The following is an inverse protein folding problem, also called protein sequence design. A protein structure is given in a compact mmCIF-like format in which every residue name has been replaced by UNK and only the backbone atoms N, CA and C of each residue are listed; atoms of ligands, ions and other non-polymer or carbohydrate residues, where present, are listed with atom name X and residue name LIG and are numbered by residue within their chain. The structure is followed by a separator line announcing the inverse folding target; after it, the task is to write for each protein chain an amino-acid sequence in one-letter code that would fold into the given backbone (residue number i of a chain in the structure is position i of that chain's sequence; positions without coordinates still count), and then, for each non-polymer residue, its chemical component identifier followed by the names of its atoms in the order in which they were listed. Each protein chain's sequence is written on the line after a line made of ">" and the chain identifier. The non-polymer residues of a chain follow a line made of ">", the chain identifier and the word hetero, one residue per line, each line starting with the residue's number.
data_IF_076109328124
#
_entry.id   IF_076109328124
#
_cell.length_a   1.000
_cell.length_b   1.000
_cell.length_c   1.000
_cell.angle_alpha   90.00
_cell.angle_beta   90.00
_cell.angle_gamma   90.00
#
_symmetry.space_group_name_H-M   'P 1'
#
loop_
_entity.id
_entity.type
_entity.pdbx_description
1 polymer ?
#
# COMPACT_ATOMS: atom_id res chain seq x y z
N UNK A 1 7.93 -2.32 11.23
CA UNK A 1 8.90 -1.46 12.09
C UNK A 1 10.13 -2.02 12.14
N UNK A 2 10.27 -3.57 11.97
CA UNK A 2 11.38 -4.11 12.11
C UNK A 2 13.05 -3.45 11.31
N UNK A 3 12.70 -3.30 10.12
CA UNK A 3 13.43 -2.55 8.51
C UNK A 3 14.30 -1.85 9.54
N UNK A 4 13.63 -0.36 9.80
CA UNK A 4 14.13 0.33 10.67
C UNK A 4 15.53 0.03 12.20
N UNK A 5 14.82 -0.92 12.48
CA UNK A 5 15.48 -1.41 13.89
C UNK A 5 16.90 -1.82 13.34
N UNK A 6 16.77 -2.73 12.17
CA UNK A 6 17.75 -3.81 11.79
C UNK A 6 18.83 -2.61 11.38
N UNK A 7 18.13 -1.52 10.71
CA UNK A 7 19.11 -0.39 10.16
C UNK A 7 19.92 0.29 11.37
N UNK A 8 19.18 0.53 12.46
CA UNK A 8 19.88 1.31 13.69
C UNK A 8 20.43 -0.08 14.26
N UNK A 9 20.49 -1.08 13.98
CA UNK A 9 21.89 -2.02 14.90
C UNK A 9 23.10 -2.04 13.71
N UNK A 10 22.86 -2.37 12.55
CA UNK A 10 24.13 -2.25 11.46
C UNK A 10 24.36 -0.86 11.69
N UNK A 11 24.51 0.07 11.90
CA UNK A 11 24.87 1.11 11.99
C UNK A 11 25.16 1.41 12.61
N UNK A 12 25.01 0.82 14.15
CA UNK A 12 25.14 1.39 15.67
C UNK A 12 24.44 3.00 15.65
N UNK A 13 23.19 2.52 15.14
CA UNK A 13 22.28 4.06 15.47
C UNK A 13 20.72 3.70 15.98
N UNK A 14 21.22 2.36 16.92
CA UNK A 14 19.85 2.29 17.62
C UNK A 14 18.76 3.35 18.59
N UNK A 15 19.26 4.08 18.74
CA UNK A 15 18.96 5.54 19.45
C UNK A 15 17.80 6.21 18.54
N UNK A 16 18.74 6.23 17.33
CA UNK A 16 17.84 7.52 16.52
C UNK A 16 16.94 6.49 15.33
N UNK A 17 17.18 4.88 15.47
CA UNK A 17 15.95 4.15 15.04
C UNK A 17 14.81 4.39 15.74
N UNK A 18 15.05 4.07 17.00
CA UNK A 18 13.72 3.82 17.87
C UNK A 18 13.20 5.18 17.78
N UNK A 19 13.42 6.40 18.09
CA UNK A 19 13.04 8.11 17.82
C UNK A 19 12.43 8.26 16.48
N UNK A 20 12.68 7.44 15.63
CA UNK A 20 12.41 7.43 14.38
C UNK A 20 10.87 6.44 14.14
N UNK A 21 10.98 5.68 14.42
CA UNK A 21 10.03 4.77 14.71
C UNK A 21 9.17 5.18 15.56
N UNK A 22 9.06 5.33 16.52
CA UNK A 22 8.00 6.34 17.84
C UNK A 22 7.64 7.49 16.55
N UNK A 23 8.20 8.68 16.21
CA UNK A 23 7.76 9.65 15.27
C UNK A 23 7.22 8.99 14.53
N UNK A 24 7.36 7.62 13.32
CA UNK A 24 6.10 7.31 12.26
C UNK A 24 5.05 6.64 12.46
N UNK A 25 4.85 5.92 13.94
CA UNK A 25 3.81 5.45 14.47
C UNK A 25 2.87 6.55 15.37
N UNK A 26 3.59 7.46 15.46
CA UNK A 26 2.53 8.93 15.90
C UNK A 26 1.92 9.56 14.67
N UNK A 27 2.69 10.02 13.69
CA UNK A 27 1.81 9.85 12.40
C UNK A 27 1.00 9.35 12.16
N UNK A 28 1.33 7.46 11.77
CA UNK A 28 0.41 7.12 11.55
C UNK A 28 -1.05 7.10 12.18
N UNK A 29 -1.32 7.01 13.63
CA UNK A 29 -1.84 7.09 14.70
C UNK A 29 -3.10 8.60 14.08
N UNK A 30 -2.26 9.76 14.04
CA UNK A 30 -2.61 10.83 13.44
C UNK A 30 -3.58 10.82 11.93
N UNK A 31 -3.31 9.65 11.46
CA UNK A 31 -3.64 9.40 10.04
C UNK A 31 -5.15 8.60 10.07
N UNK A 32 -4.91 7.70 10.96
CA UNK A 32 -5.82 6.40 11.13
C UNK A 32 -7.22 7.28 12.00
N UNK A 33 -7.23 8.74 12.92
CA UNK A 33 -8.06 8.79 13.77
C UNK A 33 -8.95 9.85 12.45
N UNK A 34 -8.60 10.21 11.31
CA UNK A 34 -9.47 10.62 10.26
C UNK A 34 -10.41 9.65 9.42
N UNK A 35 -11.76 10.33 9.38
CA UNK A 35 -12.22 9.50 8.90
C UNK A 35 -12.30 8.63 7.42
N UNK A 36 -13.03 7.40 7.85
CA UNK A 36 -12.70 6.86 5.89
C UNK A 36 -13.67 6.92 5.41
N UNK A 37 -13.27 7.75 4.15
CA UNK A 37 -14.15 7.72 2.85
C UNK A 37 -14.80 6.67 2.52
N UNK A 38 -16.02 6.57 2.19
CA UNK A 38 -16.73 5.46 1.90
C UNK A 38 -17.87 6.12 0.37
N UNK A 39 -18.38 5.32 -0.18
CA UNK A 39 -19.10 5.11 -1.34
C UNK A 39 -20.27 5.97 -1.07
N UNK A 40 -21.21 6.99 -1.56
CA UNK A 40 -22.49 7.32 -0.71
C UNK A 40 -23.56 6.14 -0.60
N UNK A 41 -23.37 5.16 -0.43
CA UNK A 41 -23.93 3.66 0.11
C UNK A 41 -23.88 2.96 0.98
N UNK A 42 -22.59 3.58 1.44
CA UNK A 42 -21.60 3.05 2.59
C UNK A 42 -20.27 1.78 2.42
N UNK A 43 -20.34 1.20 0.83
CA UNK A 43 -19.49 0.72 0.42
C UNK A 43 -17.96 1.03 0.60
N UNK A 44 -16.92 0.34 0.17
CA UNK A 44 -15.50 0.58 0.53
C UNK A 44 -15.71 1.13 -0.88
N UNK A 45 -14.45 1.98 -0.88
CA UNK A 45 -13.50 2.28 -2.72
C UNK A 45 -13.18 0.73 -2.81
N UNK A 46 -13.12 0.57 -4.47
CA UNK A 46 -12.39 -0.53 -5.24
C UNK A 46 -10.80 0.60 -5.39
N UNK A 47 -9.82 -0.03 -5.67
CA UNK A 47 -8.74 0.25 -5.97
C UNK A 47 -7.52 -0.20 -6.78
N UNK A 48 -7.15 0.00 -7.71
CA UNK A 48 -6.00 -0.79 -8.05
C UNK A 48 -4.50 0.46 -8.31
N UNK A 49 -3.41 -0.74 -7.50
CA UNK A 49 -2.37 0.40 -7.29
C UNK A 49 -1.19 0.08 -8.62
N UNK A 50 -1.21 0.95 -9.65
CA UNK A 50 -0.78 0.01 -10.87
C UNK A 50 0.51 0.66 -10.76
N UNK A 51 1.62 -0.08 -11.55
CA UNK A 51 3.09 0.68 -12.07
C UNK A 51 3.51 0.73 -13.48
N UNK A 52 2.64 1.60 -14.34
CA UNK A 52 2.84 1.87 -15.66
C UNK A 52 4.26 2.17 -16.70
N UNK A 53 4.24 1.51 -17.63
CA UNK A 53 5.51 1.58 -18.35
C UNK A 53 5.42 3.12 -19.35
N UNK A 54 6.21 3.98 -19.10
CA UNK A 54 6.31 5.04 -20.03
C UNK A 54 5.86 4.92 -21.60
N UNK A 55 5.44 5.11 -22.39
CA UNK A 55 5.25 4.98 -23.95
C UNK A 55 4.77 3.58 -24.63
N UNK A 56 3.92 2.86 -23.72
CA UNK A 56 2.83 1.80 -23.96
C UNK A 56 3.55 0.59 -23.65
N UNK A 57 4.33 0.34 -22.99
CA UNK A 57 4.69 -1.07 -22.55
C UNK A 57 3.84 -1.44 -21.34
N UNK A 58 4.44 -2.11 -21.31
CA UNK A 58 3.71 -3.67 -20.20
C UNK A 58 3.19 -2.61 -18.82
N UNK A 59 1.77 -2.73 -18.54
CA UNK A 59 1.58 -2.31 -17.23
C UNK A 59 1.70 -3.26 -15.80
N UNK A 60 2.08 -2.71 -14.86
CA UNK A 60 1.93 -3.75 -13.59
C UNK A 60 1.27 -3.29 -12.24
N UNK A 61 0.21 -4.54 -11.86
CA UNK A 61 -0.31 -4.13 -10.95
C UNK A 61 0.63 -4.46 -9.14
N UNK A 62 -0.40 -4.58 -8.28
CA UNK A 62 0.30 -4.71 -7.02
C UNK A 62 -0.44 -5.56 -6.35
N UNK A 63 -0.11 -6.91 -5.85
CA UNK A 63 -1.22 -7.64 -4.70
C UNK A 63 -0.76 -7.95 -3.45
N UNK A 64 -0.96 -8.87 -2.40
CA UNK A 64 -1.04 -8.98 -1.35
C UNK A 64 0.68 -8.74 -0.69
N UNK A 65 1.47 -9.51 -1.94
CA UNK A 65 3.30 -9.14 -1.54
C UNK A 65 3.37 -7.95 -1.69
N UNK A 66 2.64 -6.80 -1.67
CA UNK A 66 2.94 -5.75 -1.55
C UNK A 66 2.81 -4.44 -0.71
N UNK A 67 3.59 -3.28 -0.23
CA UNK A 67 3.08 -2.81 0.73
C UNK A 67 2.04 -1.80 0.42
N UNK A 68 1.56 -2.23 -1.13
CA UNK A 68 0.58 -1.04 -1.93
C UNK A 68 -1.10 -2.08 -0.62
N UNK A 69 -0.60 -3.11 -0.74
CA UNK A 69 -2.35 -3.82 -0.04
C UNK A 69 -2.68 -2.74 1.74
N UNK A 70 -1.81 -2.88 2.13
CA UNK A 70 -2.18 -2.54 3.97
C UNK A 70 -1.79 -1.14 3.91
N UNK A 71 -1.76 -0.35 2.38
CA UNK A 71 -1.74 1.19 2.24
C UNK A 71 -3.56 1.52 1.66
N UNK A 72 -3.68 0.25 0.75
CA UNK A 72 -5.22 0.24 0.61
C UNK A 72 -6.28 0.40 1.47
N UNK A 73 -6.10 -0.82 2.42
CA UNK A 73 -6.66 -1.40 3.11
C UNK A 73 -6.65 -0.31 4.60
N UNK A 74 -5.55 0.47 5.26
CA UNK A 74 -5.36 1.47 5.97
C UNK A 74 -6.46 2.70 5.45
N UNK A 75 -6.69 3.14 4.28
CA UNK A 75 -7.24 3.73 3.98
C UNK A 75 -8.75 3.57 3.61
N UNK A 76 -8.90 2.28 3.51
CA UNK A 76 -10.59 1.57 3.88
C UNK A 76 -10.83 1.75 2.69
N UNK A 77 -10.14 1.05 1.90
CA UNK A 77 -10.13 0.64 0.82
C UNK A 77 -9.98 -1.07 0.15
N UNK A 78 -10.90 -1.05 -0.96
CA UNK A 78 -10.41 -2.57 -1.38
C UNK A 78 -9.23 -3.09 -2.88
N UNK A 79 -9.00 -3.60 -2.45
CA UNK A 79 -7.36 -3.98 -3.69
C UNK A 79 -8.41 -4.65 -4.32
N UNK A 80 -8.18 -4.36 -5.59
CA UNK A 80 -9.00 -5.26 -6.37
C UNK A 80 -7.99 -6.07 -7.06
N UNK A 81 -7.02 -6.28 -6.55
CA UNK A 81 -6.20 -7.29 -7.01
C UNK A 81 -5.68 -8.00 -5.23
N UNK A 82 -6.51 -8.40 -4.59
CA UNK A 82 -6.19 -9.39 -2.95
C UNK A 82 -6.58 -10.44 -3.27
N UNK A 83 -6.64 -10.75 -4.42
CA UNK A 83 -6.40 -12.24 -5.19
C UNK A 83 -5.06 -12.77 -5.30
N UNK A 84 -3.98 -11.87 -5.73
CA UNK A 84 -2.98 -12.05 -6.07
C UNK A 84 -1.82 -12.23 -5.35
N UNK A 85 -1.35 -13.00 -4.27
CA UNK A 85 -0.32 -13.31 -3.49
C UNK A 85 1.03 -12.60 -3.77
N UNK A 86 1.21 -12.41 -5.49
CA UNK A 86 2.34 -11.65 -6.03
C UNK A 86 2.76 -10.32 -5.49
N UNK A 87 3.84 -10.20 -5.63
CA UNK A 87 4.33 -8.34 -4.90
C UNK A 87 3.61 -7.98 -6.35
N UNK A 88 4.46 -8.28 -7.46
CA UNK A 88 4.09 -7.16 -8.64
C UNK A 88 4.40 -8.16 -10.01
N UNK A 89 2.94 -7.99 -10.72
CA UNK A 89 2.57 -8.51 -11.97
C UNK A 89 2.30 -7.94 -12.62
N UNK A 90 2.24 -8.36 -14.13
CA UNK A 90 1.67 -7.59 -15.71
C UNK A 90 0.21 -7.55 -15.28
N UNK A 91 -0.13 -6.46 -16.14
CA UNK A 91 -1.99 -6.51 -16.20
C UNK A 91 -2.08 -6.22 -17.68
N UNK A 92 -3.37 -6.51 -18.04
CA UNK A 92 -3.87 -5.44 -19.52
C UNK A 92 -4.87 -4.63 -18.87
N UNK A 93 -4.68 -3.78 -19.89
CA UNK A 93 -6.17 -3.14 -19.91
C UNK A 93 -7.49 -3.43 -19.50
N UNK A 94 -7.26 -4.74 -20.37
CA UNK A 94 -8.80 -5.12 -20.43
C UNK A 94 -9.24 -5.67 -18.39
N UNK A 95 -8.05 -6.47 -17.82
CA UNK A 95 -7.72 -6.84 -16.95
C UNK A 95 -8.47 -5.67 -16.19
N UNK A 96 -7.67 -4.71 -15.95
CA UNK A 96 -8.19 -3.08 -14.92
C UNK A 96 -9.35 -3.42 -15.19
N UNK A 97 -10.38 -3.17 -16.41
CA UNK A 97 -11.39 -2.67 -17.05
C UNK A 97 -12.86 -3.95 -15.98
N UNK A 98 -12.05 -5.09 -16.41
CA UNK A 98 -12.91 -6.03 -15.78
C UNK A 98 -13.18 -5.88 -14.55
N UNK A 99 -12.05 -5.37 -13.25
CA UNK A 99 -11.76 -5.41 -12.37
C UNK A 99 -12.68 -4.17 -11.80
N UNK A 100 -12.63 -2.69 -12.41
CA UNK A 100 -13.55 -1.94 -12.13
C UNK A 100 -12.92 -1.34 -10.93
N UNK A 101 -12.14 -0.80 -10.19
CA UNK A 101 -11.37 0.17 -9.11
C UNK A 101 -11.96 1.49 -9.38
#
# INVERSE_FOLDING_TARGET
>A
WDQIRLYGTVFDRGAEAEEYVTALQDRLASIEDAATPTKPDGSPYRIAVLYPTVGGGVTYAYGTGSMAAPVVEAAGAENVYADQSDRVFEVTAEDIVDRNP
#
